data_IF_713688134184
#
_entry.id   IF_713688134184
#
_cell.length_a   1.000
_cell.length_b   1.000
_cell.length_c   1.000
_cell.angle_alpha   90.00
_cell.angle_beta   90.00
_cell.angle_gamma   90.00
#
_symmetry.space_group_name_H-M   'P 1'
#
loop_
_entity.id
_entity.type
_entity.pdbx_description
1 polymer ?
#
# COMPACT_ATOMS: atom_id res chain seq x y z
N UNK A 1 -14.62 -8.70 -3.50
CA UNK A 1 -13.53 -7.45 -3.90
C UNK A 1 -13.71 -6.62 -2.78
N UNK A 2 -13.30 -6.70 -1.43
CA UNK A 2 -14.06 -6.45 -0.41
C UNK A 2 -13.12 -4.81 -0.64
N UNK A 3 -12.21 -4.69 -0.73
CA UNK A 3 -11.00 -3.55 -0.79
C UNK A 3 -10.77 -2.96 -2.40
N UNK A 4 -11.02 -1.88 -2.27
CA UNK A 4 -10.88 -0.83 -3.68
C UNK A 4 -9.18 -0.99 -3.70
N UNK A 5 -8.45 -0.16 -2.92
CA UNK A 5 -7.14 0.07 -3.27
C UNK A 5 -6.43 -0.05 -1.08
N UNK A 6 -4.92 0.12 -1.36
CA UNK A 6 -4.46 0.00 -0.33
C UNK A 6 -3.66 1.25 -0.05
N UNK A 7 -3.04 1.91 0.93
CA UNK A 7 -2.18 2.30 1.45
C UNK A 7 -1.24 2.08 2.82
N UNK A 8 0.47 2.22 2.71
CA UNK A 8 0.99 1.78 3.14
C UNK A 8 2.38 2.74 3.85
N UNK A 9 2.77 3.00 4.69
CA UNK A 9 3.64 3.70 5.41
C UNK A 9 5.26 3.19 4.71
N UNK A 10 6.24 4.52 4.86
CA UNK A 10 7.15 4.34 3.99
C UNK A 10 8.59 3.29 4.50
N UNK A 11 8.28 2.71 6.14
CA UNK A 11 8.63 1.53 6.47
C UNK A 11 7.94 0.28 5.67
N UNK A 12 6.32 0.13 5.87
CA UNK A 12 5.63 -1.28 5.52
C UNK A 12 6.02 -1.26 3.57
N UNK A 13 5.53 -0.42 2.79
CA UNK A 13 5.82 -0.40 1.89
C UNK A 13 7.14 -0.59 1.15
N UNK A 14 7.99 -0.81 1.66
CA UNK A 14 9.52 -1.54 1.28
C UNK A 14 9.20 -2.88 1.83
N UNK A 15 8.46 -3.48 2.77
CA UNK A 15 8.70 -5.06 2.90
C UNK A 15 7.61 -5.58 2.06
N UNK A 16 6.76 -4.89 1.41
CA UNK A 16 5.28 -5.26 1.15
C UNK A 16 6.00 -6.59 0.15
N UNK A 17 6.72 -6.35 -0.83
CA UNK A 17 7.14 -6.45 -2.13
C UNK A 17 7.82 -8.02 -1.57
N UNK A 18 8.78 -8.36 -0.60
CA UNK A 18 9.04 -9.51 0.35
C UNK A 18 7.70 -10.10 0.68
N UNK A 19 7.37 -9.57 1.39
CA UNK A 19 6.09 -10.63 2.12
C UNK A 19 4.82 -11.05 1.44
N UNK A 20 4.28 -10.47 0.65
CA UNK A 20 3.22 -10.06 -0.31
C UNK A 20 3.61 -10.47 -1.82
N UNK A 21 4.69 -10.85 -2.46
CA UNK A 21 5.33 -11.58 -3.45
C UNK A 21 4.68 -10.46 -4.44
N UNK A 22 4.78 -11.04 -5.86
CA UNK A 22 4.06 -9.90 -7.30
C UNK A 22 2.27 -10.49 -7.27
N UNK A 23 1.80 -10.46 -6.04
CA UNK A 23 0.28 -10.80 -6.24
C UNK A 23 -0.83 -9.79 -5.84
N UNK A 24 -0.19 -9.05 -5.53
CA UNK A 24 -0.63 -7.17 -5.04
C UNK A 24 0.10 -6.76 -6.72
N UNK A 25 0.74 -6.66 -7.20
CA UNK A 25 1.24 -5.74 -8.29
C UNK A 25 0.59 -6.50 -9.71
N UNK A 26 0.70 -7.66 -9.72
CA UNK A 26 -0.47 -8.01 -10.86
C UNK A 26 -2.17 -7.97 -10.68
N UNK A 27 -2.51 -8.10 -9.42
CA UNK A 27 -4.01 -7.36 -8.65
C UNK A 27 -4.06 -6.05 -9.69
N UNK A 28 -3.42 -5.23 -9.58
CA UNK A 28 -3.17 -3.69 -10.02
C UNK A 28 -3.34 -2.87 -8.22
N UNK A 29 -3.40 -3.56 -7.19
CA UNK A 29 -3.32 -2.70 -5.58
C UNK A 29 -2.26 -2.64 -5.11
N UNK A 30 -1.18 -2.46 -5.78
CA UNK A 30 0.21 -2.25 -5.01
C UNK A 30 -0.09 -0.81 -3.91
N UNK A 31 0.37 -0.80 -2.67
CA UNK A 31 -0.20 0.26 -1.90
C UNK A 31 0.52 1.56 -2.28
N UNK A 32 -0.62 2.26 -2.19
CA UNK A 32 0.04 4.13 -2.53
C UNK A 32 0.76 4.29 -0.93
N UNK A 33 2.14 4.74 -1.01
CA UNK A 33 2.46 5.43 -0.23
C UNK A 33 2.08 7.09 0.31
N UNK A 34 1.89 6.66 1.83
CA UNK A 34 1.64 7.86 3.09
C UNK A 34 2.69 7.94 4.11
N UNK A 35 2.87 9.30 4.24
CA UNK A 35 3.82 9.99 4.53
C UNK A 35 3.34 10.25 6.23
N UNK A 36 4.06 10.33 7.11
CA UNK A 36 3.71 10.47 9.02
C UNK A 36 2.77 11.52 8.78
N UNK A 37 4.12 12.85 8.23
CA UNK A 37 2.62 14.05 8.30
C UNK A 37 1.47 14.32 7.48
N UNK A 38 1.36 13.47 6.70
CA UNK A 38 -0.14 13.62 5.92
C UNK A 38 -1.44 12.82 6.42
N UNK A 39 -2.40 13.96 6.57
CA UNK A 39 -3.74 12.96 7.33
C UNK A 39 -4.32 12.29 6.39
N UNK A 40 -4.59 10.93 6.81
CA UNK A 40 -5.31 10.33 6.08
C UNK A 40 -6.95 9.68 5.55
N UNK A 41 -7.87 11.45 6.32
CA UNK A 41 -8.75 11.69 5.76
C UNK A 41 -9.08 12.40 4.88
N UNK A 42 -7.75 12.98 4.07
CA UNK A 42 -7.61 13.65 2.99
C UNK A 42 -7.10 12.73 2.00
N UNK A 43 -6.93 11.70 1.86
CA UNK A 43 -6.42 10.55 0.80
C UNK A 43 -7.57 9.78 0.36
#
# INVERSE_FOLDING_TARGET
KKYSGFLASETVIKQIPRLLGPGLNKAGKFPALVSHNESLEAK
#
